data_IF_645221551206
#
_entry.id   IF_645221551206
#
_cell.length_a   1.000
_cell.length_b   1.000
_cell.length_c   1.000
_cell.angle_alpha   90.00
_cell.angle_beta   90.00
_cell.angle_gamma   90.00
#
_symmetry.space_group_name_H-M   'P 1'
#
loop_
_entity.id
_entity.type
_entity.pdbx_description
1 polymer ?
#
# COMPACT_ATOMS: atom_id res chain seq x y z
N UNK A 1 100.20 -24.53 44.53
CA UNK A 1 98.56 -24.65 44.79
C UNK A 1 97.59 -23.71 44.29
N UNK A 2 98.41 -22.70 43.32
CA UNK A 2 97.54 -21.43 43.13
C UNK A 2 97.02 -21.36 41.95
N UNK A 3 97.02 -21.72 40.65
CA UNK A 3 96.21 -21.70 39.49
C UNK A 3 95.00 -22.22 39.64
N UNK A 4 94.59 -23.49 40.38
CA UNK A 4 92.90 -23.64 40.28
C UNK A 4 92.29 -22.55 41.05
N UNK A 5 93.00 -21.72 42.04
CA UNK A 5 91.95 -20.79 43.00
C UNK A 5 91.60 -20.06 42.22
N UNK A 6 92.69 -19.29 41.35
CA UNK A 6 93.04 -17.89 41.27
C UNK A 6 92.08 -18.30 39.69
N UNK A 7 91.82 -19.83 38.65
CA UNK A 7 90.91 -19.85 37.85
C UNK A 7 89.11 -20.10 38.48
N UNK A 8 89.19 -20.75 39.48
CA UNK A 8 87.91 -20.71 40.16
C UNK A 8 87.58 -19.55 40.60
N UNK A 9 88.40 -18.71 41.31
CA UNK A 9 87.95 -17.01 41.70
C UNK A 9 87.09 -16.44 40.47
N UNK A 10 87.97 -16.49 39.35
CA UNK A 10 87.48 -15.88 38.19
C UNK A 10 86.22 -16.13 37.23
N UNK A 11 86.53 -17.20 37.39
CA UNK A 11 84.77 -17.97 36.87
C UNK A 11 84.07 -18.01 37.42
N UNK A 12 84.03 -17.94 38.79
CA UNK A 12 82.61 -17.21 40.09
C UNK A 12 82.72 -15.75 39.90
N UNK A 13 83.66 -15.16 39.89
CA UNK A 13 83.31 -13.67 39.23
C UNK A 13 82.83 -13.39 38.21
N UNK A 14 82.89 -13.88 37.18
CA UNK A 14 82.37 -14.35 35.76
C UNK A 14 81.11 -14.28 35.67
N UNK A 15 80.61 -15.45 36.03
CA UNK A 15 79.07 -16.27 36.86
C UNK A 15 78.50 -15.32 37.64
N UNK A 16 79.12 -14.73 38.66
CA UNK A 16 78.39 -13.54 39.17
C UNK A 16 77.87 -12.18 38.63
N UNK A 17 78.90 -11.32 37.50
CA UNK A 17 78.74 -10.56 36.54
C UNK A 17 77.80 -10.79 35.55
N UNK A 18 77.14 -11.72 34.73
CA UNK A 18 76.63 -12.47 34.08
C UNK A 18 75.46 -12.88 34.70
N UNK A 19 75.37 -13.73 35.99
CA UNK A 19 74.17 -13.99 36.20
C UNK A 19 73.38 -12.18 37.28
N UNK A 20 74.07 -11.21 37.57
CA UNK A 20 74.24 -10.00 38.16
C UNK A 20 73.30 -9.29 36.84
N UNK A 21 74.03 -8.95 36.04
CA UNK A 21 73.45 -8.67 34.68
C UNK A 21 72.49 -8.59 33.96
N UNK A 22 71.89 -9.87 33.76
CA UNK A 22 70.32 -10.72 33.71
C UNK A 22 69.81 -10.72 34.95
N UNK A 23 69.86 -10.46 35.89
CA UNK A 23 68.83 -10.01 36.96
C UNK A 23 68.50 -8.38 37.18
N UNK A 24 69.75 -7.84 36.93
CA UNK A 24 69.29 -5.99 36.89
C UNK A 24 68.55 -5.75 35.86
N UNK A 25 69.07 -6.07 34.38
CA UNK A 25 68.26 -6.41 33.08
C UNK A 25 66.30 -6.30 33.13
N UNK A 26 66.37 -7.49 34.19
CA UNK A 26 64.77 -8.21 34.36
C UNK A 26 64.20 -7.57 35.29
N UNK A 27 64.83 -6.36 36.16
CA UNK A 27 63.94 -5.62 37.03
C UNK A 27 63.76 -4.34 36.61
N UNK A 28 65.07 -3.55 35.59
CA UNK A 28 65.01 -2.48 34.89
C UNK A 28 63.89 -2.63 33.98
N UNK A 29 63.86 -3.65 33.10
CA UNK A 29 62.61 -3.89 31.82
C UNK A 29 61.15 -3.89 32.35
N UNK A 30 61.11 -4.16 33.99
CA UNK A 30 59.98 -4.50 34.41
C UNK A 30 59.04 -2.94 34.20
N UNK A 31 58.56 -2.44 33.65
CA UNK A 31 57.60 -1.35 33.18
C UNK A 31 57.76 -0.97 31.76
N UNK A 32 57.22 -1.56 30.34
CA UNK A 32 55.70 -1.34 30.20
C UNK A 32 55.61 -2.56 29.74
N UNK A 33 54.26 -3.12 30.02
CA UNK A 33 53.44 -4.14 29.18
C UNK A 33 52.78 -3.48 28.43
N UNK A 34 53.24 -3.65 26.84
CA UNK A 34 52.63 -2.80 26.24
C UNK A 34 51.57 -2.80 26.14
N UNK A 35 50.86 -1.70 26.55
CA UNK A 35 49.23 -1.77 26.35
C UNK A 35 48.76 -2.59 25.08
N UNK A 36 48.01 -3.55 25.50
CA UNK A 36 47.26 -3.91 24.36
C UNK A 36 46.44 -2.99 23.95
N UNK A 37 46.47 -2.56 22.98
CA UNK A 37 45.39 -1.86 22.14
C UNK A 37 44.26 -2.42 22.09
N UNK A 38 43.27 -1.24 23.72
CA UNK A 38 41.65 -2.38 23.95
C UNK A 38 41.06 -2.69 22.69
N UNK A 39 40.70 -3.39 22.67
CA UNK A 39 40.07 -4.21 21.63
C UNK A 39 38.96 -3.57 20.91
N UNK A 40 39.21 -2.51 20.11
CA UNK A 40 38.30 -1.64 19.61
C UNK A 40 36.59 -2.34 19.43
N UNK A 41 35.93 -1.97 20.60
CA UNK A 41 34.73 -2.88 20.50
C UNK A 41 33.79 -2.19 19.98
N UNK A 42 33.67 -0.95 19.16
CA UNK A 42 32.76 -0.07 19.04
C UNK A 42 31.93 -0.42 17.60
N UNK A 43 32.83 -1.13 16.91
CA UNK A 43 31.88 -2.23 15.67
C UNK A 43 30.86 -3.13 16.52
N UNK A 44 31.09 -3.44 17.94
CA UNK A 44 30.49 -4.77 18.48
C UNK A 44 29.41 -4.12 19.36
N UNK A 45 29.26 -2.33 19.29
CA UNK A 45 28.06 -2.01 19.87
C UNK A 45 26.91 -1.83 18.75
N UNK A 46 25.87 -2.59 19.07
CA UNK A 46 24.63 -2.39 18.20
C UNK A 46 24.18 -1.08 17.84
N UNK A 47 24.01 -0.36 18.63
CA UNK A 47 24.02 1.02 18.85
C UNK A 47 24.98 1.94 17.98
N UNK A 48 26.29 1.35 17.57
CA UNK A 48 26.85 2.32 16.32
C UNK A 48 26.25 1.78 15.03
N UNK A 49 25.82 0.76 14.78
CA UNK A 49 25.39 0.25 13.58
C UNK A 49 24.26 -0.06 13.15
N UNK A 50 23.46 0.10 13.77
CA UNK A 50 21.95 0.49 13.60
C UNK A 50 21.31 1.41 13.36
N UNK A 51 21.07 1.62 11.70
CA UNK A 51 20.62 2.63 11.22
C UNK A 51 19.72 3.47 12.10
N UNK A 52 19.37 4.66 12.03
CA UNK A 52 18.25 4.89 13.03
C UNK A 52 16.82 4.34 11.92
N UNK A 53 15.76 3.79 13.27
CA UNK A 53 14.71 3.18 12.45
C UNK A 53 13.39 3.70 12.68
N UNK A 54 12.18 3.67 12.69
CA UNK A 54 10.79 4.13 13.18
C UNK A 54 11.30 3.29 14.63
N UNK A 55 10.22 4.37 15.69
CA UNK A 55 10.01 3.61 17.02
C UNK A 55 8.79 2.98 16.86
N UNK A 56 8.71 1.66 17.40
CA UNK A 56 7.88 0.52 17.43
C UNK A 56 6.87 0.76 19.13
N UNK A 57 6.18 0.61 18.91
CA UNK A 57 5.04 0.69 20.01
C UNK A 57 3.82 0.86 19.72
N UNK A 58 2.88 1.47 21.06
CA UNK A 58 1.70 2.19 20.94
C UNK A 58 0.74 0.42 21.03
N UNK A 59 -0.65 1.39 21.15
CA UNK A 59 -1.87 0.43 20.78
C UNK A 59 -2.69 1.23 19.65
N UNK A 60 -3.82 0.23 18.83
CA UNK A 60 -4.26 0.72 17.86
C UNK A 60 -5.67 0.76 18.71
N UNK A 61 -5.96 2.32 18.88
CA UNK A 61 -7.35 2.09 19.57
C UNK A 61 -8.58 2.97 18.40
N UNK A 62 -9.74 2.96 18.52
CA UNK A 62 -10.74 3.81 18.05
C UNK A 62 -11.08 4.69 18.52
N UNK A 63 -11.84 5.74 17.94
CA UNK A 63 -12.12 6.77 18.58
C UNK A 63 -13.84 6.51 18.41
N UNK A 64 -14.41 5.90 17.57
CA UNK A 64 -15.46 5.78 17.45
C UNK A 64 -16.13 4.85 18.46
N UNK A 65 -17.47 4.75 18.86
CA UNK A 65 -17.93 4.20 20.25
C UNK A 65 -19.48 4.39 19.38
N UNK A 66 -20.14 3.79 18.07
CA UNK A 66 -20.88 4.44 17.61
C UNK A 66 -21.66 2.68 17.69
N UNK A 67 -22.79 2.98 17.51
CA UNK A 67 -23.61 1.30 17.24
C UNK A 67 -22.75 0.48 16.02
N UNK A 68 -22.96 -0.87 15.49
CA UNK A 68 -22.12 -1.59 15.14
C UNK A 68 -22.68 -1.22 13.91
N UNK A 69 -21.66 -1.72 12.85
CA UNK A 69 -21.62 -1.52 11.60
C UNK A 69 -20.92 -2.18 10.57
N UNK A 70 -21.54 -2.65 9.50
CA UNK A 70 -21.24 -4.21 8.94
C UNK A 70 -19.99 -3.82 7.48
N UNK A 71 -18.50 -3.88 7.48
CA UNK A 71 -17.67 -4.11 6.37
C UNK A 71 -17.78 -4.92 5.97
N UNK A 72 -17.98 -4.78 4.92
CA UNK A 72 -17.61 -5.97 3.60
C UNK A 72 -16.13 -5.65 3.40
N UNK A 73 -15.66 -6.86 3.05
CA UNK A 73 -13.64 -7.14 2.87
C UNK A 73 -13.62 -7.98 1.47
N UNK A 74 -12.92 -6.99 0.55
CA UNK A 74 -12.41 -7.70 -0.39
C UNK A 74 -11.06 -7.82 -0.76
N UNK A 75 -10.68 -8.89 -1.13
CA UNK A 75 -9.36 -9.02 -0.58
C UNK A 75 -8.71 -9.93 -2.05
N UNK A 76 -9.60 -9.65 -3.42
CA UNK A 76 -9.20 -10.73 -4.24
C UNK A 76 -8.97 -12.24 -4.13
N UNK A 77 -9.43 -12.67 -4.78
CA UNK A 77 -8.98 -14.79 -4.57
C UNK A 77 -7.41 -14.55 -4.56
N UNK A 78 -7.20 -15.51 -3.74
CA UNK A 78 -5.68 -15.96 -3.92
C UNK A 78 -5.59 -16.36 -5.62
N UNK A 79 -5.20 -16.20 -6.69
CA UNK A 79 -5.02 -17.04 -7.45
C UNK A 79 -3.54 -18.08 -7.44
N UNK A 80 -4.66 -18.96 -6.51
CA UNK A 80 -3.54 -20.41 -6.59
C UNK A 80 -2.38 -20.46 -5.60
N UNK A 81 -1.70 -19.43 -5.27
CA UNK A 81 -0.66 -20.38 -4.45
C UNK A 81 -0.91 -21.37 -3.20
N UNK A 82 -1.34 -22.48 -4.47
CA UNK A 82 -1.07 -23.59 -3.56
C UNK A 82 0.09 -23.63 -2.74
N UNK A 83 0.05 -23.91 -1.25
CA UNK A 83 1.16 -24.58 -0.18
C UNK A 83 2.47 -24.41 -0.84
N UNK A 84 3.49 -23.70 -0.74
CA UNK A 84 4.93 -23.96 -0.59
C UNK A 84 6.14 -23.24 0.69
N UNK A 85 5.92 -23.80 1.40
CA UNK A 85 7.24 -23.31 2.12
C UNK A 85 8.30 -23.90 1.18
N UNK A 86 9.37 -23.55 0.77
CA UNK A 86 10.21 -23.02 0.14
C UNK A 86 10.02 -24.05 -1.31
N UNK A 87 10.19 -22.97 -2.62
CA UNK A 87 10.93 -24.08 -3.97
C UNK A 87 11.01 -23.07 -4.91
N UNK A 88 12.47 -23.18 -5.09
CA UNK A 88 12.62 -22.72 -6.00
C UNK A 88 12.96 -21.06 -6.45
N UNK A 89 14.10 -20.09 -6.09
CA UNK A 89 14.77 -19.15 -6.99
C UNK A 89 14.71 -19.93 -7.77
N UNK A 90 14.61 -19.50 -9.72
CA UNK A 90 14.69 -18.37 -10.17
C UNK A 90 13.76 -17.54 -10.91
N UNK A 91 13.99 -16.31 -10.82
CA UNK A 91 13.37 -15.33 -11.66
C UNK A 91 13.94 -15.55 -12.91
N UNK A 92 12.72 -15.33 -13.88
CA UNK A 92 12.95 -14.88 -15.42
C UNK A 92 11.12 -14.73 -15.53
N UNK A 93 11.14 -13.81 -16.03
CA UNK A 93 10.14 -13.09 -16.80
C UNK A 93 8.15 -13.27 -16.27
N UNK A 94 8.11 -12.80 -15.02
CA UNK A 94 6.61 -12.81 -14.74
C UNK A 94 6.08 -11.58 -14.53
N UNK A 95 5.13 -10.86 -15.12
CA UNK A 95 4.05 -9.64 -15.52
C UNK A 95 3.52 -9.21 -14.16
N UNK A 96 4.20 -10.12 -12.92
CA UNK A 96 3.71 -9.86 -11.81
C UNK A 96 4.49 -9.66 -10.71
N UNK A 97 3.62 -8.31 -10.08
CA UNK A 97 4.15 -7.48 -9.00
C UNK A 97 4.51 -7.58 -7.97
N UNK A 98 5.67 -7.61 -7.36
CA UNK A 98 6.29 -8.21 -6.15
C UNK A 98 5.45 -7.94 -5.20
N UNK A 99 4.97 -8.44 -4.74
CA UNK A 99 4.14 -8.34 -3.63
C UNK A 99 5.46 -8.53 -2.56
N UNK A 100 6.12 -7.46 -1.94
CA UNK A 100 7.18 -7.71 -1.08
C UNK A 100 6.67 -7.63 0.27
N UNK A 101 5.48 -8.69 0.87
CA UNK A 101 5.08 -7.86 1.55
C UNK A 101 4.64 -9.71 2.68
N UNK A 102 4.24 -10.22 1.69
CA UNK A 102 3.21 -11.49 2.78
C UNK A 102 3.83 -12.36 2.18
N UNK A 103 4.46 -13.74 2.86
CA UNK A 103 4.53 -15.11 2.49
C UNK A 103 3.37 -15.70 2.78
N UNK A 104 2.30 -14.99 3.20
CA UNK A 104 0.98 -15.70 3.97
C UNK A 104 -0.11 -15.12 3.41
N UNK A 105 -0.13 -14.43 2.03
CA UNK A 105 -1.53 -14.05 1.45
C UNK A 105 -2.13 -13.06 1.93
N UNK A 106 -2.56 -12.02 1.45
CA UNK A 106 -3.44 -10.86 1.67
C UNK A 106 -4.39 -11.08 2.41
N UNK A 107 -5.21 -12.15 3.00
CA UNK A 107 -5.73 -12.45 4.22
C UNK A 107 -5.05 -11.41 5.73
N UNK A 108 -3.54 -12.20 5.59
CA UNK A 108 -3.03 -11.70 6.80
C UNK A 108 -2.79 -10.43 6.89
N UNK A 109 -2.69 -9.59 5.75
CA UNK A 109 -2.01 -8.23 5.64
C UNK A 109 -3.00 -7.37 6.01
N UNK A 110 -4.47 -7.68 6.14
CA UNK A 110 -5.46 -7.00 6.64
C UNK A 110 -5.70 -7.13 8.59
N UNK A 111 -5.57 -8.08 8.45
CA UNK A 111 -5.74 -8.83 10.40
C UNK A 111 -5.85 -7.96 11.37
N UNK A 112 -4.58 -7.05 11.54
CA UNK A 112 -5.18 -5.87 12.49
C UNK A 112 -6.13 -4.77 12.28
N UNK A 113 -6.35 -4.47 11.01
CA UNK A 113 -7.69 -3.78 11.19
C UNK A 113 -8.87 -4.41 11.65
N UNK A 114 -8.95 -5.83 10.80
CA UNK A 114 -10.00 -6.41 11.25
C UNK A 114 -10.43 -7.07 12.67
N UNK A 115 -9.24 -6.84 13.37
CA UNK A 115 -9.08 -7.40 14.76
C UNK A 115 -9.95 -6.02 15.34
N UNK A 116 -9.14 -4.85 15.48
CA UNK A 116 -9.38 -3.52 15.70
C UNK A 116 -11.02 -3.51 15.58
N UNK A 117 -11.10 -3.51 14.00
CA UNK A 117 -12.77 -3.70 14.39
C UNK A 117 -14.03 -4.43 14.40
N UNK A 118 -13.64 -5.74 14.71
CA UNK A 118 -14.42 -6.77 15.59
C UNK A 118 -14.49 -6.66 17.15
N UNK A 119 -13.14 -6.28 17.36
CA UNK A 119 -12.74 -5.60 18.90
C UNK A 119 -13.31 -4.47 19.47
N UNK A 120 -13.66 -3.64 18.59
CA UNK A 120 -14.54 -2.81 19.23
C UNK A 120 -16.35 -3.07 18.90
N UNK A 121 -16.47 -4.22 18.46
CA UNK A 121 -17.89 -4.74 18.20
C UNK A 121 -18.53 -4.19 17.00
N UNK A 122 -17.70 -3.96 15.61
CA UNK A 122 -18.27 -3.71 14.62
C UNK A 122 -18.15 -5.70 14.06
N UNK A 123 -19.17 -5.75 12.81
CA UNK A 123 -19.27 -6.75 11.99
C UNK A 123 -18.41 -7.25 10.69
N UNK A 124 -17.55 -7.99 10.62
CA UNK A 124 -16.96 -8.11 9.06
C UNK A 124 -16.97 -9.34 8.54
N UNK A 125 -17.62 -9.06 6.97
CA UNK A 125 -18.50 -9.85 6.32
C UNK A 125 -17.19 -10.21 5.16
N UNK A 126 -16.91 -11.32 4.37
CA UNK A 126 -15.65 -11.53 3.28
C UNK A 126 -16.24 -11.46 1.83
N UNK A 127 -16.09 -10.56 0.93
CA UNK A 127 -16.58 -10.75 -0.09
C UNK A 127 -15.15 -11.49 -0.74
N UNK A 128 -15.62 -12.92 -1.20
CA UNK A 128 -14.56 -13.43 -2.19
C UNK A 128 -15.02 -13.45 -3.85
N UNK A 129 -16.05 -12.98 -4.12
CA UNK A 129 -16.78 -12.66 -5.82
C UNK A 129 -17.44 -14.42 -6.26
N UNK A 130 -17.80 -14.04 -7.61
CA UNK A 130 -18.34 -15.25 -7.63
C UNK A 130 -17.67 -16.16 -8.15
N UNK A 131 -16.71 -17.23 -7.27
CA UNK A 131 -15.91 -18.02 -7.52
C UNK A 131 -16.67 -19.16 -7.70
N UNK A 132 -16.63 -19.72 -8.87
CA UNK A 132 -17.75 -20.80 -9.34
C UNK A 132 -17.33 -22.03 -8.83
N UNK A 133 -18.12 -22.69 -7.98
CA UNK A 133 -18.28 -24.09 -7.80
C UNK A 133 -19.77 -24.74 -7.33
N UNK A 134 -20.92 -24.60 -8.25
CA UNK A 134 -21.64 -26.00 -7.90
C UNK A 134 -22.88 -25.83 -7.06
N UNK A 135 -23.01 -24.78 -6.74
CA UNK A 135 -24.51 -24.29 -5.18
C UNK A 135 -25.82 -24.33 -6.33
N UNK A 136 -26.98 -24.55 -6.56
CA UNK A 136 -28.14 -24.68 -6.77
C UNK A 136 -28.40 -23.51 -6.21
N UNK A 137 -28.36 -22.19 -6.37
CA UNK A 137 -28.98 -20.98 -6.18
C UNK A 137 -28.26 -19.63 -6.98
N UNK A 138 -29.27 -18.58 -6.77
CA UNK A 138 -28.61 -17.15 -6.71
C UNK A 138 -27.46 -17.15 -6.38
N UNK A 139 -26.16 -16.65 -6.54
CA UNK A 139 -24.91 -16.56 -5.84
C UNK A 139 -25.40 -15.28 -5.28
N UNK A 140 -25.21 -14.70 -4.39
CA UNK A 140 -25.30 -13.46 -3.77
C UNK A 140 -23.69 -12.68 -4.30
N UNK A 141 -24.27 -11.19 -4.99
CA UNK A 141 -23.61 -10.75 -5.74
C UNK A 141 -23.05 -9.57 -4.70
N UNK A 142 -21.91 -8.27 -5.39
CA UNK A 142 -21.59 -7.67 -4.55
C UNK A 142 -22.28 -6.17 -4.02
N UNK A 143 -23.47 -6.48 -4.96
CA UNK A 143 -24.88 -5.16 -4.46
C UNK A 143 -25.33 -5.88 -3.33
N UNK A 144 -25.82 -7.00 -3.30
CA UNK A 144 -26.39 -7.77 -2.50
C UNK A 144 -26.28 -7.66 -1.18
N UNK A 145 -24.31 -7.80 -1.16
CA UNK A 145 -23.66 -7.67 -0.12
C UNK A 145 -23.90 -6.22 1.02
N UNK A 146 -23.48 -5.03 -0.29
CA UNK A 146 -23.50 -4.05 0.19
C UNK A 146 -24.65 -3.07 0.00
N UNK A 147 -25.54 -3.99 0.20
CA UNK A 147 -27.10 -3.48 0.52
C UNK A 147 -27.39 -3.51 2.19
N UNK A 148 -27.15 -4.15 3.19
CA UNK A 148 -27.13 -3.96 4.64
C UNK A 148 -25.14 -3.98 5.29
N UNK A 149 -24.38 -3.52 4.31
CA UNK A 149 -23.56 -2.76 4.77
C UNK A 149 -23.52 -1.45 5.26
N UNK A 150 -22.41 -0.60 5.76
CA UNK A 150 -22.10 0.00 5.94
C UNK A 150 -20.81 0.94 5.19
N UNK A 151 -19.88 -0.04 5.08
CA UNK A 151 -18.90 0.03 4.61
C UNK A 151 -17.76 -0.73 4.22
N UNK A 152 -17.55 -0.48 3.06
CA UNK A 152 -15.81 -1.18 1.77
C UNK A 152 -14.87 -1.32 1.73
N UNK A 153 -14.07 -2.22 2.05
CA UNK A 153 -12.84 -2.37 2.28
C UNK A 153 -12.10 -3.59 0.49
N UNK A 154 -11.23 -2.74 0.50
CA UNK A 154 -10.75 -3.53 -0.72
C UNK A 154 -9.29 -3.42 -0.51
N UNK A 155 -8.32 -4.93 -1.00
CA UNK A 155 -6.85 -4.57 -1.22
C UNK A 155 -6.49 -5.24 -2.67
N UNK A 156 -7.13 -5.29 -3.02
CA UNK A 156 -7.32 -5.86 -4.62
C UNK A 156 -8.31 -5.08 -5.64
N UNK A 157 -8.38 -4.13 -5.93
CA UNK A 157 -9.45 -3.15 -6.78
C UNK A 157 -8.77 -3.69 -8.05
N UNK A 158 -8.06 -4.27 -8.62
CA UNK A 158 -7.95 -4.78 -10.18
C UNK A 158 -8.48 -6.05 -9.98
N UNK A 159 -8.51 -6.70 -8.84
CA UNK A 159 -9.03 -8.22 -9.21
C UNK A 159 -10.80 -7.97 -9.19
N UNK A 160 -12.11 -7.00 -8.84
CA UNK A 160 -13.15 -5.94 -9.18
C UNK A 160 -13.36 -6.63 -10.28
N UNK A 161 -14.29 -6.84 -11.22
CA UNK A 161 -15.18 -6.69 -12.24
C UNK A 161 -15.54 -5.55 -12.49
N UNK A 162 -15.83 -4.63 -13.91
CA UNK A 162 -16.26 -3.24 -13.76
C UNK A 162 -17.34 -3.34 -13.35
N UNK A 163 -18.14 -4.00 -13.33
CA UNK A 163 -19.85 -4.08 -12.39
C UNK A 163 -19.91 -3.51 -11.06
N UNK A 164 -18.79 -4.92 -10.33
CA UNK A 164 -18.32 -4.86 -9.08
C UNK A 164 -17.71 -3.32 -8.65
N UNK A 165 -17.08 -2.12 -9.66
CA UNK A 165 -16.63 -1.04 -9.22
C UNK A 165 -17.41 -0.15 -9.03
N UNK A 166 -18.21 -0.32 -10.63
CA UNK A 166 -19.53 0.88 -10.75
C UNK A 166 -20.19 0.62 -9.20
N UNK A 167 -20.68 -0.55 -8.74
CA UNK A 167 -21.19 -0.92 -7.42
C UNK A 167 -21.07 0.08 -6.22
N UNK A 168 -19.40 -0.35 -5.90
CA UNK A 168 -18.67 0.49 -5.09
C UNK A 168 -18.81 1.96 -5.13
N UNK A 169 -18.57 2.44 -6.65
CA UNK A 169 -18.76 3.99 -6.60
C UNK A 169 -19.82 4.46 -6.22
N UNK A 170 -21.12 3.86 -6.81
CA UNK A 170 -22.28 4.14 -6.30
C UNK A 170 -22.51 3.92 -5.00
N UNK A 171 -22.12 2.80 -4.09
CA UNK A 171 -22.19 2.66 -2.55
C UNK A 171 -21.26 3.74 -1.77
N UNK A 172 -20.58 4.76 -2.66
CA UNK A 172 -19.25 5.64 -2.33
C UNK A 172 -20.27 6.86 -1.94
N UNK A 173 -21.17 6.81 -3.31
CA UNK A 173 -22.08 8.46 -3.37
C UNK A 173 -23.42 8.06 -2.51
N UNK A 174 -23.63 6.95 -2.74
CA UNK A 174 -24.69 6.47 -1.33
C UNK A 174 -24.68 6.79 0.29
N UNK A 175 -23.35 7.58 0.92
CA UNK A 175 -22.56 7.47 1.73
C UNK A 175 -21.90 6.32 2.72
N UNK A 176 -21.72 5.35 1.59
CA UNK A 176 -21.03 4.08 2.26
C UNK A 176 -19.68 4.51 2.11
N UNK A 177 -18.69 4.11 2.90
CA UNK A 177 -17.19 3.95 3.34
C UNK A 177 -16.78 3.68 2.94
N UNK A 178 -15.44 3.50 1.57
CA UNK A 178 -14.82 3.03 0.84
C UNK A 178 -13.33 2.96 1.27
N UNK A 179 -12.69 1.93 1.93
CA UNK A 179 -10.99 1.91 1.31
C UNK A 179 -10.37 1.22 0.88
N UNK A 180 -9.70 1.66 -0.22
CA UNK A 180 -8.95 0.99 -1.06
C UNK A 180 -7.23 1.10 -0.60
N UNK A 181 -6.87 -0.02 -0.43
CA UNK A 181 -5.55 -0.50 -0.72
C UNK A 181 -5.62 -0.48 -1.87
N UNK A 182 -3.52 -0.02 -2.19
CA UNK A 182 -3.78 0.46 -3.37
C UNK A 182 -1.92 0.24 -3.70
N UNK A 183 -1.69 -1.26 -3.35
CA UNK A 183 -0.61 -1.51 -3.39
C UNK A 183 0.34 -1.48 -5.19
N UNK A 184 1.22 -1.46 -5.30
CA UNK A 184 1.66 -1.11 -6.80
C UNK A 184 1.33 -2.38 -7.77
N UNK A 185 1.23 -2.10 -8.30
CA UNK A 185 0.40 -2.62 -9.71
C UNK A 185 -0.98 -3.17 -9.89
N UNK A 186 -1.75 -1.74 -8.87
CA UNK A 186 -3.20 -1.88 -8.60
C UNK A 186 -3.89 -0.78 -9.53
N UNK A 187 -2.76 -0.24 -9.90
CA UNK A 187 -3.22 1.56 -10.66
C UNK A 187 -4.60 1.64 -11.75
N UNK A 188 -5.19 0.18 -12.70
CA UNK A 188 -5.92 0.44 -13.22
C UNK A 188 -7.86 0.05 -12.13
N UNK A 189 -7.22 0.03 -11.21
CA UNK A 189 -8.49 -0.59 -11.02
C UNK A 189 -8.65 0.74 -9.50
N UNK A 190 -7.71 1.61 -9.58
CA UNK A 190 -7.29 2.65 -8.47
C UNK A 190 -8.22 3.35 -9.24
N UNK A 191 -7.62 3.43 -10.64
CA UNK A 191 -8.90 4.76 -11.43
C UNK A 191 -9.51 4.49 -12.08
N UNK A 192 -9.88 3.08 -11.74
CA UNK A 192 -11.43 2.86 -11.98
C UNK A 192 -12.48 3.36 -11.01
N UNK A 193 -11.96 3.05 -9.96
CA UNK A 193 -12.34 3.53 -8.91
C UNK A 193 -12.40 5.19 -8.08
N UNK A 194 -11.51 5.79 -8.17
CA UNK A 194 -11.08 6.91 -7.71
C UNK A 194 -11.63 8.22 -8.97
N UNK A 195 -11.53 7.32 -10.24
CA UNK A 195 -11.95 8.56 -11.56
C UNK A 195 -13.15 9.65 -11.03
N UNK A 196 -14.02 9.14 -10.63
CA UNK A 196 -15.38 9.91 -9.81
C UNK A 196 -14.62 10.89 -8.81
N UNK A 197 -13.86 11.00 -8.27
CA UNK A 197 -13.36 11.57 -6.99
C UNK A 197 -11.68 12.34 -7.54
N UNK A 198 -11.54 11.93 -8.18
CA UNK A 198 -9.87 12.66 -8.42
C UNK A 198 -9.40 12.21 -7.94
N UNK A 199 -8.88 10.74 -7.38
CA UNK A 199 -7.79 10.28 -7.25
C UNK A 199 -7.17 8.91 -8.25
N UNK A 200 -5.74 8.85 -7.99
CA UNK A 200 -5.37 8.00 -9.05
C UNK A 200 -4.30 7.54 -8.86
N UNK A 201 -3.57 6.26 -9.06
CA UNK A 201 -2.39 5.84 -8.80
C UNK A 201 -0.81 5.93 -9.86
N UNK A 202 0.04 6.58 -9.54
CA UNK A 202 1.21 6.60 -10.59
C UNK A 202 1.39 4.85 -10.65
N UNK A 203 2.08 4.45 -11.95
CA UNK A 203 2.79 3.11 -12.24
C UNK A 203 3.83 2.93 -11.07
N UNK A 204 4.53 2.79 -10.37
CA UNK A 204 5.39 2.15 -9.91
C UNK A 204 5.40 1.90 -8.20
N UNK A 205 6.64 1.71 -7.37
CA UNK A 205 7.04 2.11 -6.10
C UNK A 205 8.21 3.15 -6.03
N UNK A 206 7.41 3.45 -4.64
CA UNK A 206 8.52 4.67 -4.12
C UNK A 206 9.58 3.59 -3.06
N UNK A 207 10.77 4.92 -3.53
CA UNK A 207 11.93 3.86 -1.94
C UNK A 207 12.82 5.32 -1.82
N UNK A 208 13.46 5.13 -0.60
CA UNK A 208 14.25 6.26 -0.18
C UNK A 208 15.87 5.72 0.21
N UNK A 209 16.83 6.12 -0.47
CA UNK A 209 18.09 5.37 0.26
C UNK A 209 18.28 6.21 1.25
N UNK A 210 18.11 7.55 1.63
CA UNK A 210 18.46 8.71 2.79
C UNK A 210 17.99 8.86 3.63
N UNK A 211 16.62 8.16 3.88
CA UNK A 211 15.81 8.77 4.68
C UNK A 211 14.38 7.14 4.94
N UNK A 212 15.02 6.39 5.31
CA UNK A 212 14.06 4.91 5.62
C UNK A 212 14.20 4.14 6.95
N UNK A 213 12.85 3.71 7.45
CA UNK A 213 12.77 2.57 7.87
C UNK A 213 13.57 1.53 7.78
N UNK A 214 15.16 1.81 7.96
CA UNK A 214 16.59 0.51 8.21
C UNK A 214 16.41 -0.59 6.49
N UNK A 215 15.62 -0.23 5.79
CA UNK A 215 15.48 -0.38 4.19
C UNK A 215 14.52 0.48 3.57
N UNK A 216 15.48 0.54 2.13
CA UNK A 216 15.44 1.37 1.04
C UNK A 216 13.73 1.67 0.56
N UNK A 217 13.27 0.83 0.53
CA UNK A 217 11.62 0.30 0.18
C UNK A 217 10.63 1.03 1.31
N UNK A 218 11.30 1.04 2.91
CA UNK A 218 10.49 1.49 3.75
C UNK A 218 10.35 3.08 4.18
N UNK A 219 9.62 3.47 3.38
CA UNK A 219 9.41 4.64 3.49
C UNK A 219 8.84 5.46 4.44
N UNK A 220 9.15 6.61 4.78
CA UNK A 220 8.47 7.59 5.45
C UNK A 220 7.47 8.54 4.84
N UNK A 221 6.17 8.94 5.86
CA UNK A 221 5.23 9.36 5.04
C UNK A 221 4.59 10.67 6.10
N UNK A 222 4.62 11.73 6.26
CA UNK A 222 4.04 12.88 6.88
C UNK A 222 2.82 13.06 6.77
N UNK A 223 1.89 14.12 7.48
CA UNK A 223 0.96 14.63 6.69
C UNK A 223 0.78 15.95 6.20
N UNK A 224 0.23 16.03 5.17
CA UNK A 224 0.38 17.02 4.77
C UNK A 224 -0.63 18.15 4.57
N UNK A 225 -1.56 17.41 5.47
CA UNK A 225 -3.03 18.35 6.13
C UNK A 225 -3.90 17.46 7.23
N UNK A 226 -4.97 17.92 7.46
CA UNK A 226 -5.34 17.40 8.32
C UNK A 226 -6.87 16.97 7.70
N UNK A 227 -6.78 15.46 7.82
CA UNK A 227 -7.99 14.26 7.50
C UNK A 227 -8.48 13.41 8.23
N UNK A 228 -10.03 12.93 7.85
CA UNK A 228 -9.67 11.71 8.84
C UNK A 228 -8.64 10.49 8.97
N UNK A 229 -7.66 10.48 8.29
CA UNK A 229 -6.51 9.79 8.41
C UNK A 229 -5.90 9.96 8.96
N UNK A 230 -5.36 11.20 8.91
CA UNK A 230 -4.45 12.01 9.75
C UNK A 230 -4.16 12.58 11.12
N UNK A 231 -5.63 12.31 11.72
CA UNK A 231 -6.03 12.83 12.55
C UNK A 231 -4.65 11.89 13.90
N UNK A 232 -4.38 12.87 14.63
CA UNK A 232 -2.99 12.31 15.75
C UNK A 232 -1.62 11.37 14.85
N UNK A 233 -1.44 11.30 13.71
CA UNK A 233 -0.59 10.56 12.80
C UNK A 233 0.61 12.43 12.64
N UNK A 234 1.66 11.49 13.34
CA UNK A 234 2.93 12.69 13.04
C UNK A 234 3.88 11.89 11.91
N UNK A 235 4.05 10.65 12.10
CA UNK A 235 4.09 9.47 10.45
C UNK A 235 4.11 8.18 10.52
N UNK A 236 3.88 7.84 9.08
CA UNK A 236 4.01 6.73 9.33
C UNK A 236 5.08 5.96 8.39
N UNK A 237 4.64 4.58 8.31
CA UNK A 237 5.67 4.09 7.05
C UNK A 237 4.86 3.02 6.70
N UNK A 238 5.88 2.92 5.46
CA UNK A 238 5.23 1.92 4.20
C UNK A 238 5.96 1.25 3.30
N UNK A 239 6.19 0.49 3.15
CA UNK A 239 7.27 -0.44 2.68
C UNK A 239 6.64 -0.64 1.02
N UNK A 240 7.30 -0.28 -0.12
CA UNK A 240 7.19 0.17 -1.02
C UNK A 240 6.03 0.23 -1.50
N UNK A 241 5.41 1.51 -0.90
CA UNK A 241 4.10 2.57 -1.59
C UNK A 241 4.17 2.89 -2.37
N UNK A 242 3.27 2.90 -3.62
CA UNK A 242 3.13 3.70 -4.96
C UNK A 242 2.59 4.79 -4.60
N UNK A 243 2.76 5.83 -5.29
CA UNK A 243 2.46 6.91 -5.52
C UNK A 243 0.89 6.97 -5.79
N UNK A 244 0.05 8.37 -4.60
CA UNK A 244 -1.01 8.42 -5.21
C UNK A 244 -0.96 9.66 -5.30
N UNK A 245 -1.30 10.70 -5.82
CA UNK A 245 -2.16 11.76 -5.90
C UNK A 245 -4.07 12.11 -6.54
N UNK A 246 -4.17 13.11 -6.12
CA UNK A 246 -5.70 13.43 -5.90
C UNK A 246 -5.93 14.91 -6.72
N UNK A 247 -6.58 14.89 -7.37
CA UNK A 247 -6.73 16.51 -8.45
C UNK A 247 -7.90 17.18 -6.97
N UNK A 248 -7.03 18.69 -7.09
CA UNK A 248 -7.75 19.87 -6.28
C UNK A 248 -7.48 19.80 -4.97
N UNK A 249 -7.28 18.74 -3.99
CA UNK A 249 -7.18 19.01 -2.59
C UNK A 249 -5.83 18.72 -2.04
N UNK A 250 -4.86 17.62 -3.04
CA UNK A 250 -3.26 17.64 -2.67
C UNK A 250 -3.55 15.90 -1.70
N UNK A 251 -2.55 15.25 -1.87
CA UNK A 251 -2.75 14.18 -0.60
C UNK A 251 -2.90 14.15 0.74
N UNK A 252 -3.25 13.33 1.51
CA UNK A 252 -3.29 13.05 3.11
C UNK A 252 -1.96 12.97 3.71
N UNK A 253 -1.13 12.26 2.57
CA UNK A 253 0.33 11.52 3.37
C UNK A 253 1.22 12.17 2.27
N UNK A 254 2.22 12.74 2.54
CA UNK A 254 3.16 12.74 1.52
C UNK A 254 4.78 12.38 2.23
N UNK A 255 5.77 11.59 0.97
CA UNK A 255 6.83 11.65 1.43
C UNK A 255 8.00 12.88 1.97
N UNK A 256 9.09 12.47 2.13
CA UNK A 256 10.21 13.59 1.97
C UNK A 256 10.85 13.48 0.63
N UNK A 257 11.30 14.93 0.24
CA UNK A 257 11.79 15.31 -1.21
C UNK A 257 12.76 14.53 -1.47
N UNK A 258 13.39 13.69 -0.96
CA UNK A 258 14.54 12.77 -1.36
C UNK A 258 14.14 11.42 -1.48
N UNK A 259 12.77 10.88 -2.19
CA UNK A 259 12.28 9.88 -2.01
C UNK A 259 12.14 9.77 -3.80
N UNK A 260 12.17 8.85 -4.24
CA UNK A 260 12.28 8.12 -5.83
C UNK A 260 11.33 7.12 -6.24
N UNK A 261 11.00 7.66 -7.48
CA UNK A 261 10.20 6.98 -8.00
C UNK A 261 10.64 5.78 -8.88
N UNK A 262 10.19 4.32 -8.89
CA UNK A 262 11.24 3.28 -9.06
C UNK A 262 10.87 3.21 -10.99
N UNK A 263 10.18 3.90 -11.68
CA UNK A 263 9.89 3.73 -13.20
C UNK A 263 10.52 4.91 -13.29
N UNK A 264 10.73 6.47 -12.83
CA UNK A 264 11.33 7.26 -13.71
C UNK A 264 12.55 8.25 -13.09
N UNK A 265 12.94 7.38 -11.85
CA UNK A 265 13.99 7.38 -10.89
C UNK A 265 14.49 9.14 -10.53
N UNK A 266 12.96 9.89 -10.56
CA UNK A 266 12.67 11.07 -9.90
C UNK A 266 12.96 11.47 -8.33
N UNK A 267 13.99 12.06 -8.06
CA UNK A 267 13.54 12.33 -6.53
C UNK A 267 12.34 13.39 -6.50
N UNK A 268 11.72 13.55 -5.62
CA UNK A 268 10.61 14.15 -5.17
C UNK A 268 9.81 13.91 -3.71
N UNK A 269 9.09 15.07 -3.53
CA UNK A 269 7.62 14.47 -2.76
C UNK A 269 6.47 14.08 -3.51
N UNK A 270 6.48 12.22 -3.09
CA UNK A 270 5.47 12.04 -3.38
C UNK A 270 4.08 11.79 -2.44
N UNK A 271 2.62 12.37 -2.99
CA UNK A 271 1.50 11.30 -1.79
C UNK A 271 1.69 9.71 -1.89
N UNK A 272 1.06 9.57 -0.83
CA UNK A 272 1.06 8.19 -0.91
C UNK A 272 -0.60 7.56 -0.16
N UNK A 273 -0.95 8.62 0.27
CA UNK A 273 -2.53 8.21 1.15
C UNK A 273 -3.55 9.49 0.55
N UNK A 274 -4.65 9.34 0.14
CA UNK A 274 -5.58 10.55 -0.57
C UNK A 274 -6.87 10.50 0.34
N UNK A 275 -7.61 11.56 0.55
CA UNK A 275 -9.32 11.02 1.05
C UNK A 275 -9.70 12.25 0.54
N UNK A 276 -11.06 11.76 -0.20
CA UNK A 276 -12.38 12.43 -0.91
C UNK A 276 -13.46 12.20 -0.58
N UNK A 277 -13.87 13.08 0.34
CA UNK A 277 -15.62 12.52 0.47
C UNK A 277 -15.19 10.98 1.21
N UNK A 278 -16.62 9.93 0.46
CA UNK A 278 -16.25 8.70 1.22
C UNK A 278 -15.43 7.69 1.14
N UNK A 279 -14.53 7.57 0.41
CA UNK A 279 -13.74 7.14 -0.42
C UNK A 279 -12.37 7.69 -0.03
N UNK A 280 -11.12 6.68 0.81
CA UNK A 280 -9.74 7.07 1.18
C UNK A 280 -9.09 5.72 -0.16
N UNK A 281 -7.79 6.02 -0.19
CA UNK A 281 -7.07 5.28 -0.61
C UNK A 281 -5.87 5.41 -0.39
N UNK A 282 -4.70 4.22 0.10
CA UNK A 282 -3.11 3.89 0.54
C UNK A 282 -2.59 3.50 -0.44
N UNK A 283 -1.78 3.80 -0.37
CA UNK A 283 -0.88 3.35 -1.85
C UNK A 283 0.36 2.38 -1.63
N UNK A 284 -0.22 1.61 -0.44
CA UNK A 284 0.28 0.40 0.35
C UNK A 284 -0.37 -0.39 1.21
N UNK A 285 -0.61 -1.45 1.34
CA UNK A 285 -1.25 -2.10 2.36
C UNK A 285 -0.73 -2.54 3.71
N UNK A 286 0.67 -2.79 3.16
CA UNK A 286 2.08 -3.87 4.33
C UNK A 286 2.32 -2.67 5.85
N UNK A 287 1.56 -1.74 5.57
CA UNK A 287 1.14 -0.98 7.40
C UNK A 287 -0.04 -1.35 7.86
N UNK A 288 -0.63 -2.23 7.41
CA UNK A 288 -1.87 -3.12 8.04
C UNK A 288 -1.25 -4.63 9.04
N UNK A 289 -0.18 -4.78 8.18
CA UNK A 289 0.60 -6.43 8.32
C UNK A 289 1.02 -6.15 10.15
N UNK A 290 0.94 -6.89 10.84
CA UNK A 290 1.16 -7.65 12.33
C UNK A 290 3.03 -7.11 12.81
N UNK A 291 3.72 -7.31 11.78
CA UNK A 291 4.99 -6.71 11.48
C UNK A 291 5.49 -5.10 11.51
N UNK A 292 4.12 -5.01 10.61
CA UNK A 292 4.86 -3.26 10.50
C UNK A 292 3.30 -1.81 11.00
N UNK A 293 2.29 -2.64 11.79
CA UNK A 293 1.27 -2.27 12.39
C UNK A 293 1.23 -1.13 13.53
N UNK A 294 2.96 -1.60 14.19
CA UNK A 294 3.11 -0.99 15.37
C UNK A 294 4.80 0.16 15.07
N UNK A 295 4.89 0.28 13.91
CA UNK A 295 6.07 1.32 13.36
C UNK A 295 5.75 2.32 13.04
N UNK A 296 6.21 3.14 13.67
CA UNK A 296 6.06 4.86 13.64
C UNK A 296 4.36 5.01 14.04
N UNK A 297 3.55 5.64 13.70
CA UNK A 297 2.24 5.90 14.07
C UNK A 297 1.22 5.07 13.20
N UNK A 298 1.96 3.96 12.69
CA UNK A 298 0.87 3.08 11.97
C UNK A 298 -0.48 2.84 12.81
N UNK A 299 0.29 2.45 13.58
CA UNK A 299 -1.10 1.92 14.73
C UNK A 299 -1.93 2.95 15.15
N UNK A 300 -2.35 4.41 14.99
CA UNK A 300 -2.36 5.20 14.54
C UNK A 300 -3.24 5.53 13.30
N UNK A 301 -2.65 5.79 12.76
CA UNK A 301 -2.99 5.52 11.39
C UNK A 301 -4.08 4.27 10.96
N UNK A 302 -3.71 3.60 11.49
CA UNK A 302 -4.94 2.05 11.24
C UNK A 302 -6.39 2.70 12.20
N UNK A 303 -6.33 3.33 13.18
CA UNK A 303 -7.31 3.32 14.17
C UNK A 303 -7.84 3.99 13.08
N UNK A 304 -7.24 5.52 12.86
CA UNK A 304 -8.15 6.27 12.21
C UNK A 304 -8.82 5.59 10.61
N UNK A 305 -8.17 4.37 9.68
CA UNK A 305 -8.75 3.89 8.67
C UNK A 305 -10.16 3.14 9.30
N UNK A 306 -9.61 2.76 10.67
CA UNK A 306 -11.00 2.14 11.23
C UNK A 306 -11.94 2.60 11.68
N UNK A 307 -11.92 3.84 12.03
CA UNK A 307 -13.13 4.98 12.48
C UNK A 307 -13.52 5.33 10.94
N UNK A 308 -12.50 5.65 10.19
CA UNK A 308 -12.89 6.33 8.83
C UNK A 308 -13.90 5.21 8.35
N UNK A 309 -13.71 3.79 8.47
CA UNK A 309 -14.99 2.89 7.67
C UNK A 309 -16.17 2.78 8.30
N UNK A 310 -16.36 3.14 9.64
CA UNK A 310 -17.30 3.00 10.55
C UNK A 310 -17.97 4.18 11.06
N UNK A 311 -17.73 5.43 10.49
CA UNK A 311 -17.90 6.99 10.69
C UNK A 311 -18.62 7.14 9.43
N UNK A 312 -19.72 6.79 8.45
CA UNK A 312 -20.54 6.83 7.72
C UNK A 312 -22.02 6.66 8.08
N UNK A 313 -22.70 7.35 7.23
CA UNK A 313 -24.18 7.11 6.95
C UNK A 313 -24.54 6.83 5.34
N UNK A 314 -24.99 5.58 5.91
CA UNK A 314 -25.56 5.19 4.16
C UNK A 314 -26.96 5.30 4.02
N UNK A 315 -27.37 5.70 2.77
CA UNK A 315 -28.77 6.31 2.71
C UNK A 315 -29.33 4.64 2.20
N UNK A 316 -30.23 4.30 2.68
CA UNK A 316 -31.04 3.05 2.53
C UNK A 316 -31.98 2.88 1.21
N UNK A 317 -32.64 3.83 1.03
CA UNK A 317 -33.18 4.04 -0.45
C UNK A 317 -31.97 4.57 -1.48
N UNK A 318 -30.47 4.80 -1.72
CA UNK A 318 -29.71 4.51 -2.41
C UNK A 318 -29.09 3.37 -2.82
N UNK A 319 -29.16 2.47 -1.31
CA UNK A 319 -28.81 1.01 -1.69
C UNK A 319 -29.55 0.03 -2.11
N UNK A 320 -30.77 0.34 -1.98
CA UNK A 320 -31.68 -0.47 -2.05
C UNK A 320 -31.76 -0.65 -4.17
N UNK A 321 -31.12 0.36 -4.45
CA UNK A 321 -30.84 0.63 -6.10
C UNK A 321 -29.96 -0.06 -6.57
N UNK A 322 -28.95 -0.48 -5.60
CA UNK A 322 -27.42 -1.09 -6.48
C UNK A 322 -27.87 -2.27 -7.11
N UNK A 323 -27.27 -2.28 -8.22
CA UNK A 323 -27.40 -3.50 -9.33
C UNK A 323 -28.84 -3.29 -9.81
N UNK A 324 -29.78 -2.78 -9.95
CA UNK A 324 -30.62 -2.22 -10.51
C UNK A 324 -30.09 -1.49 -12.05
N UNK A 325 -29.59 -2.30 -13.16
CA UNK A 325 -29.93 -1.99 -14.61
C UNK A 325 -30.27 -0.91 -15.12
N UNK A 326 -31.32 -0.28 -14.27
CA UNK A 326 -32.35 0.34 -15.00
C UNK A 326 -31.70 1.84 -14.83
N UNK A 327 -31.23 2.17 -15.72
CA UNK A 327 -31.34 3.68 -16.76
C UNK A 327 -32.02 4.71 -15.99
N UNK A 328 -32.08 5.50 -15.14
CA UNK A 328 -32.12 6.72 -13.95
C UNK A 328 -30.80 7.14 -13.56
N UNK A 329 -30.86 8.31 -14.27
CA UNK A 329 -30.08 9.01 -13.82
C UNK A 329 -29.92 9.52 -12.19
N UNK A 330 -28.98 9.29 -11.41
CA UNK A 330 -28.50 9.67 -9.76
C UNK A 330 -29.04 11.27 -10.08
N UNK A 331 -29.43 11.91 -9.13
CA UNK A 331 -29.48 13.82 -9.47
C UNK A 331 -28.29 13.97 -9.28
N UNK A 332 -27.82 14.05 -9.95
CA UNK A 332 -26.35 14.81 -9.97
C UNK A 332 -26.52 16.17 -10.88
N UNK A 333 -25.83 17.44 -10.09
CA UNK A 333 -25.80 18.98 -10.44
C UNK A 333 -25.90 18.98 -12.04
N UNK A 334 -26.93 19.48 -12.43
CA UNK A 334 -26.89 20.96 -13.61
C UNK A 334 -26.05 20.36 -14.93
N UNK A 335 -26.64 19.55 -15.79
CA UNK A 335 -26.21 19.49 -17.21
C UNK A 335 -27.98 20.21 -18.07
N UNK A 336 -27.53 21.36 -18.73
CA UNK A 336 -28.81 21.67 -19.15
C UNK A 336 -29.18 20.74 -20.48
N UNK A 337 -29.97 19.78 -20.34
CA UNK A 337 -30.99 19.25 -21.58
C UNK A 337 -31.85 20.37 -22.61
N UNK A 338 -30.90 19.94 -23.92
CA UNK A 338 -31.94 20.66 -24.73
C UNK A 338 -33.62 20.14 -24.94
N UNK A 339 -34.37 20.96 -25.59
CA UNK A 339 -35.42 20.51 -25.55
C UNK A 339 -35.75 19.38 -26.91
N UNK A 340 -36.34 18.45 -26.53
CA UNK A 340 -37.10 17.41 -27.58
C UNK A 340 -38.51 18.16 -28.09
N UNK A 341 -38.14 18.20 -29.69
CA UNK A 341 -39.08 18.96 -30.31
C UNK A 341 -40.28 17.24 -30.71
N UNK A 342 -41.54 17.17 -30.21
CA UNK A 342 -42.11 16.01 -30.64
C UNK A 342 -42.63 15.93 -32.11
N UNK A 343 -41.96 14.79 -32.88
CA UNK A 343 -42.36 14.23 -34.32
C UNK A 343 -42.86 13.18 -34.02
N UNK A 344 -44.36 12.72 -34.17
CA UNK A 344 -45.47 11.85 -34.81
C UNK A 344 -45.24 11.45 -35.52
N UNK A 345 -44.80 9.82 -35.86
CA UNK A 345 -44.97 8.84 -36.76
C UNK A 345 -45.94 8.57 -37.10
N UNK A 346 -45.96 8.89 -38.92
CA UNK A 346 -47.53 8.15 -39.21
C UNK A 346 -47.14 7.05 -39.51
N UNK A 347 -48.55 6.11 -39.43
CA UNK A 347 -49.13 4.29 -39.68
C UNK A 347 -49.11 4.52 -41.07
N UNK A 348 -48.15 3.62 -41.63
CA UNK A 348 -48.25 3.66 -43.33
C UNK A 348 -48.73 1.54 -43.31
N UNK A 349 -49.93 0.53 -43.66
CA UNK A 349 -49.82 -0.76 -43.31
C UNK A 349 -49.51 -1.10 -44.91
N UNK A 350 -49.60 -2.93 -44.68
CA UNK A 350 -49.64 -3.35 -45.90
C UNK A 350 -50.01 -3.27 -47.10
N UNK A 351 -49.13 -3.38 -48.22
CA UNK A 351 -49.49 -4.01 -49.83
C UNK A 351 -48.42 -4.39 -50.61
N UNK A 352 -48.44 -5.57 -50.73
CA UNK A 352 -46.54 -5.95 -51.51
C UNK A 352 -46.47 -5.66 -53.11
N UNK A 353 -45.90 -6.31 -53.84
CA UNK A 353 -45.32 -6.61 -55.25
C UNK A 353 -44.15 -5.85 -55.79
N UNK A 354 -43.04 -6.59 -56.91
CA UNK A 354 -42.24 -6.42 -57.58
C UNK A 354 -41.19 -5.66 -57.15
N UNK A 355 -40.03 -6.35 -57.34
CA UNK A 355 -38.92 -6.53 -59.14
C UNK A 355 -38.98 -5.11 -59.47
N UNK A 356 -37.99 -4.47 -59.09
CA UNK A 356 -36.83 -4.32 -60.46
C UNK A 356 -35.05 -3.46 -59.88
N UNK A 357 -34.51 -4.12 -60.52
CA UNK A 357 -32.89 -3.85 -61.32
C UNK A 357 -32.91 -2.46 -61.70
N UNK A 358 -31.59 -1.50 -61.47
CA UNK A 358 -31.39 -1.04 -62.25
C UNK A 358 -30.07 0.42 -61.38
N UNK A 359 -28.76 -0.07 -61.77
CA UNK A 359 -27.97 0.66 -61.64
C UNK A 359 -27.59 1.95 -62.82
N UNK A 360 -27.27 2.98 -62.34
CA UNK A 360 -27.01 4.03 -63.33
C UNK A 360 -25.93 5.30 -62.67
N UNK A 361 -25.09 5.35 -63.13
CA UNK A 361 -24.00 6.97 -62.95
C UNK A 361 -24.63 7.74 -64.04
N UNK A 362 -24.45 8.67 -63.16
CA UNK A 362 -24.35 10.07 -63.96
C UNK A 362 -23.38 10.94 -63.47
N UNK A 363 -22.33 11.91 -64.55
CA UNK A 363 -21.14 12.97 -64.38
C UNK A 363 -21.65 13.63 -64.77
N UNK A 364 -21.11 14.93 -64.14
CA UNK A 364 -21.21 16.48 -64.85
C UNK A 364 -22.03 17.34 -64.24
N UNK A 365 -21.88 18.42 -63.33
CA UNK A 365 -21.14 19.83 -64.03
C UNK A 365 -20.67 20.40 -62.40
N UNK A 366 -19.47 21.28 -63.58
CA UNK A 366 -18.71 22.61 -62.84
C UNK A 366 -19.52 23.56 -62.66
N UNK A 367 -19.27 24.52 -61.36
CA UNK A 367 -19.15 26.29 -62.19
C UNK A 367 -18.34 26.30 -60.82
N UNK A 368 -16.76 26.74 -60.37
CA UNK A 368 -16.59 28.14 -61.34
C UNK A 368 -16.50 29.06 -59.69
N UNK A 369 -15.77 29.38 -59.45
CA UNK A 369 -14.78 30.64 -58.61
C UNK A 369 -15.51 32.06 -58.17
N UNK A 370 -14.35 32.51 -57.37
CA UNK A 370 -14.31 33.79 -56.78
C UNK A 370 -14.95 33.88 -55.36
N UNK A 371 -14.25 34.44 -54.62
CA UNK A 371 -12.91 34.84 -54.50
C UNK A 371 -12.26 34.61 -52.81
#
# INVERSE_FOLDING_TARGET
MNRYMTAVGVFVSVLLLTVGAVTVAGYVLAEETPEQPGIETDQWQLDNVQPDGATEGGAIEMASTGASKTVVVHLGTPSSSSSSVLDGIPLQGVDRAITTGSAAGRERAVTTLLSTLVSNGHEVEFYTGSAGSGSFGDTPTLADDLTDADAFLTTAPTALSTTERETVTAFADAGGRVFVGADPGEARGVADLGSAVGIYQETGYLYNVVRNDQNYLSIFAEPAGSSSLTEGVERAVFRGAAPIDQSGTGPALVTGGETELSTTQRADAYGVAAVFGNVSVVGDTSFLQPENAYRADNNVLIGNVADFLVTGTVSETAVGRLGDDGGTTLPGNGGMQPPGGNVTQPSIGENGSASQNASTSSKVEMISRND
#
